data_IF_435955903696
#
_entry.id   IF_435955903696
#
_cell.length_a   1.000
_cell.length_b   1.000
_cell.length_c   1.000
_cell.angle_alpha   90.00
_cell.angle_beta   90.00
_cell.angle_gamma   90.00
#
_symmetry.space_group_name_H-M   'P 1'
#
loop_
_entity.id
_entity.type
_entity.pdbx_description
1 polymer ?
#
# COMPACT_ATOMS: atom_id res chain seq x y z
N UNK A 1 -5.78 32.74 -32.46
CA UNK A 1 -6.10 31.98 -32.09
C UNK A 1 -7.37 32.69 -30.56
N UNK A 2 -8.22 31.87 -30.21
CA UNK A 2 -9.06 33.06 -29.14
C UNK A 2 -8.97 32.73 -27.97
N UNK A 3 -8.86 33.34 -27.00
CA UNK A 3 -9.41 33.23 -25.71
C UNK A 3 -10.18 31.52 -25.47
N UNK A 4 -11.26 31.57 -25.79
CA UNK A 4 -12.21 30.42 -26.01
C UNK A 4 -11.48 28.95 -26.20
N UNK A 5 -10.63 28.86 -27.36
CA UNK A 5 -9.80 27.91 -27.60
C UNK A 5 -8.39 27.41 -26.45
N UNK A 6 -8.30 28.56 -25.95
CA UNK A 6 -6.87 28.52 -25.02
C UNK A 6 -7.50 28.05 -23.65
N UNK A 7 -8.60 28.52 -23.46
CA UNK A 7 -9.40 27.57 -22.35
C UNK A 7 -9.76 26.29 -22.37
N UNK A 8 -10.19 25.99 -23.80
CA UNK A 8 -10.63 24.73 -23.66
C UNK A 8 -9.31 24.04 -23.66
N UNK A 9 -8.40 24.16 -24.32
CA UNK A 9 -6.66 23.45 -23.72
C UNK A 9 -6.42 23.08 -22.93
N UNK A 10 -6.51 24.60 -22.15
CA UNK A 10 -6.21 24.16 -20.34
C UNK A 10 -7.43 23.36 -19.56
N UNK A 11 -8.26 23.39 -20.05
CA UNK A 11 -9.61 21.96 -19.38
C UNK A 11 -8.64 21.31 -19.82
N UNK A 12 -8.83 20.81 -21.20
CA UNK A 12 -8.67 19.49 -21.22
C UNK A 12 -7.31 18.74 -20.93
N UNK A 13 -6.25 19.58 -20.92
CA UNK A 13 -4.76 19.33 -19.92
C UNK A 13 -5.09 18.64 -18.81
N UNK A 14 -5.62 19.99 -17.73
CA UNK A 14 -6.35 19.52 -16.69
C UNK A 14 -7.40 18.18 -16.12
N UNK A 15 -7.89 18.21 -17.16
CA UNK A 15 -9.13 17.07 -17.02
C UNK A 15 -8.25 15.66 -17.25
N UNK A 16 -7.65 15.95 -18.40
CA UNK A 16 -6.31 14.73 -18.61
C UNK A 16 -5.58 14.21 -17.70
N UNK A 17 -5.08 15.49 -16.88
CA UNK A 17 -4.13 15.24 -15.60
C UNK A 17 -5.33 14.64 -14.42
N UNK A 18 -6.50 15.14 -14.41
CA UNK A 18 -7.38 14.69 -12.71
C UNK A 18 -7.14 13.17 -13.49
N UNK A 19 -7.54 12.66 -14.45
CA UNK A 19 -8.30 11.53 -14.70
C UNK A 19 -7.24 10.83 -14.78
N UNK A 20 -5.84 10.80 -15.13
CA UNK A 20 -4.30 9.99 -14.83
C UNK A 20 -4.25 10.02 -13.38
N UNK A 21 -4.70 10.91 -12.59
CA UNK A 21 -4.22 10.81 -11.25
C UNK A 21 -5.14 9.74 -10.29
N UNK A 22 -6.17 9.90 -11.01
CA UNK A 22 -7.59 9.06 -10.25
C UNK A 22 -6.91 7.67 -10.87
N UNK A 23 -6.55 7.40 -12.18
CA UNK A 23 -6.28 5.82 -12.52
C UNK A 23 -5.16 5.63 -11.68
N UNK A 24 -4.05 6.26 -11.78
CA UNK A 24 -2.43 5.97 -11.01
C UNK A 24 -3.03 5.55 -9.39
N UNK A 25 -4.06 6.08 -8.82
CA UNK A 25 -4.42 6.08 -7.29
C UNK A 25 -4.87 4.38 -7.55
N UNK A 26 -5.99 4.10 -7.95
CA UNK A 26 -6.53 3.24 -8.10
C UNK A 26 -5.96 1.87 -8.54
N UNK A 27 -5.45 2.36 -9.49
CA UNK A 27 -4.02 1.09 -10.40
C UNK A 27 -3.29 0.71 -8.32
N UNK A 28 -2.69 1.66 -7.76
CA UNK A 28 -2.29 1.23 -6.30
C UNK A 28 -3.08 0.41 -5.42
N UNK A 29 -3.68 1.31 -5.42
CA UNK A 29 -4.62 0.28 -4.63
C UNK A 29 -5.06 -0.63 -5.03
N UNK A 30 -5.15 -1.17 -6.16
CA UNK A 30 -5.38 -2.83 -6.39
C UNK A 30 -3.96 -3.66 -6.42
N UNK A 31 -3.07 -2.51 -6.37
CA UNK A 31 -2.24 -3.41 -5.95
C UNK A 31 -1.39 -3.74 -4.93
N UNK A 32 -2.00 -3.08 -4.03
CA UNK A 32 -1.85 -2.99 -2.21
C UNK A 32 -2.56 -4.38 -2.06
N UNK A 33 -3.74 -4.78 -2.81
CA UNK A 33 -5.10 -5.72 -2.23
C UNK A 33 -4.34 -7.00 -2.86
N UNK A 34 -3.94 -6.91 -4.12
CA UNK A 34 -3.14 -8.21 -4.76
C UNK A 34 -1.98 -8.64 -3.80
N UNK A 35 -0.91 -7.74 -3.44
CA UNK A 35 -0.26 -7.92 -2.79
C UNK A 35 -0.75 -8.47 -1.05
N UNK A 36 -1.86 -8.26 -0.75
CA UNK A 36 -2.53 -8.58 0.51
C UNK A 36 -2.99 -9.84 -0.23
N UNK A 37 -3.93 -10.08 -0.81
CA UNK A 37 -4.31 -11.61 -1.19
C UNK A 37 -3.18 -12.64 -1.43
N UNK A 38 -2.33 -12.24 -2.68
CA UNK A 38 -0.96 -13.32 -2.67
C UNK A 38 -0.76 -13.80 -0.93
N UNK A 39 -0.18 -12.40 -0.40
CA UNK A 39 0.32 -12.88 1.15
C UNK A 39 -0.13 -14.19 1.92
N UNK A 40 -1.41 -13.34 1.72
CA UNK A 40 -2.71 -14.53 2.12
C UNK A 40 -2.69 -16.17 2.17
N UNK A 41 -2.20 -16.23 0.67
CA UNK A 41 -2.83 -17.60 -0.21
C UNK A 41 -1.20 -18.03 0.26
N UNK A 42 -0.19 -17.90 0.13
CA UNK A 42 0.86 -17.83 -0.15
C UNK A 42 1.48 -18.37 1.57
N UNK A 43 1.19 -17.77 2.39
CA UNK A 43 1.01 -18.06 4.03
C UNK A 43 0.36 -18.89 4.77
N UNK A 44 -1.04 -19.75 3.81
CA UNK A 44 -1.73 -20.20 4.38
C UNK A 44 -1.40 -22.09 3.30
N UNK A 45 -1.29 -21.48 2.35
CA UNK A 45 -0.36 -22.98 1.81
C UNK A 45 1.23 -23.33 1.88
N UNK A 46 1.58 -22.56 2.63
CA UNK A 46 2.87 -22.44 3.36
C UNK A 46 3.71 -22.87 1.69
N UNK A 47 3.67 -21.80 1.00
CA UNK A 47 4.50 -21.44 0.41
C UNK A 47 5.74 -21.16 0.83
N UNK A 48 6.94 -21.57 -0.22
CA UNK A 48 8.19 -21.19 0.03
C UNK A 48 8.68 -19.71 0.30
N UNK A 49 9.15 -19.27 1.31
CA UNK A 49 9.62 -17.97 1.30
C UNK A 49 9.90 -16.88 -0.02
N UNK A 50 11.12 -17.75 -0.57
CA UNK A 50 11.58 -16.94 -1.92
C UNK A 50 10.20 -16.87 -2.62
N UNK A 51 9.41 -17.72 -3.13
CA UNK A 51 8.30 -17.96 -3.86
C UNK A 51 7.28 -16.50 -3.73
N UNK A 52 7.31 -16.68 -2.03
CA UNK A 52 6.21 -15.43 -1.79
C UNK A 52 6.40 -13.92 -1.93
N UNK A 53 7.79 -13.69 -1.66
CA UNK A 53 8.87 -12.42 -2.08
C UNK A 53 9.28 -12.42 -4.06
N UNK A 54 9.07 -13.20 -4.13
CA UNK A 54 9.37 -13.08 -5.49
C UNK A 54 7.73 -12.71 -6.55
N UNK A 55 6.30 -12.82 -5.74
CA UNK A 55 5.34 -12.62 -6.09
C UNK A 55 4.90 -11.41 -6.12
N UNK A 56 5.92 -10.33 -4.66
CA UNK A 56 4.69 -8.87 -4.36
C UNK A 56 5.10 -8.02 -5.36
N UNK A 57 4.14 -7.62 -5.69
CA UNK A 57 4.09 -6.50 -6.83
C UNK A 57 4.95 -4.63 -6.37
N UNK A 58 5.57 -3.89 -7.15
CA UNK A 58 5.33 -2.69 -6.67
C UNK A 58 5.70 -1.61 -8.04
N UNK A 59 5.33 -2.35 -8.97
CA UNK A 59 4.89 -1.32 -10.21
C UNK A 59 4.48 -0.24 -10.09
N UNK A 60 2.69 -0.33 -9.31
CA UNK A 60 2.01 0.66 -9.71
C UNK A 60 2.46 1.59 -8.61
N UNK A 61 3.26 1.33 -7.63
CA UNK A 61 3.97 2.19 -6.43
C UNK A 61 4.87 2.88 -6.95
N UNK A 62 5.91 1.95 -7.65
CA UNK A 62 6.90 2.90 -8.35
C UNK A 62 6.58 4.22 -9.88
N UNK A 63 5.73 3.74 -10.25
CA UNK A 63 4.70 5.04 -11.52
C UNK A 63 4.28 5.74 -10.53
N UNK A 64 3.87 5.54 -9.35
CA UNK A 64 2.73 6.57 -8.42
C UNK A 64 3.98 7.67 -7.92
N UNK A 65 5.12 7.24 -7.39
CA UNK A 65 6.22 7.46 -7.38
C UNK A 65 6.44 8.90 -8.40
N UNK A 66 6.87 8.16 -9.01
CA UNK A 66 7.66 8.60 -10.88
C UNK A 66 6.67 10.52 -11.10
N UNK A 67 5.50 9.81 -10.85
CA UNK A 67 4.38 10.56 -11.23
C UNK A 67 4.06 11.52 -10.28
N UNK A 68 4.90 11.46 -8.77
CA UNK A 68 4.49 12.88 -8.14
C UNK A 68 2.94 12.45 -8.12
N UNK A 69 1.96 11.51 -8.02
CA UNK A 69 0.57 10.93 -7.28
C UNK A 69 0.89 11.28 -5.92
N UNK A 70 -0.59 12.32 -5.44
CA UNK A 70 -0.66 12.58 -4.31
C UNK A 70 -0.98 11.76 -2.99
N UNK A 71 -0.35 10.64 -2.76
CA UNK A 71 -0.70 9.28 -2.21
C UNK A 71 -1.89 9.53 -1.19
N UNK A 72 -1.80 10.98 0.01
CA UNK A 72 -2.42 11.59 0.81
C UNK A 72 -3.81 11.32 0.14
N UNK A 73 -3.92 12.00 -0.90
CA UNK A 73 -5.40 11.43 -1.50
C UNK A 73 -6.32 10.84 -1.37
N UNK A 74 -5.81 9.43 -1.35
CA UNK A 74 -6.33 7.85 -1.23
C UNK A 74 -7.06 8.16 0.24
N UNK A 75 -6.55 8.11 1.04
CA UNK A 75 -7.13 8.84 2.24
C UNK A 75 -6.57 9.82 2.68
N UNK A 76 -7.71 10.99 2.93
CA UNK A 76 -7.55 11.69 3.68
C UNK A 76 -7.29 11.86 5.29
N UNK A 77 -7.64 11.25 6.24
CA UNK A 77 -7.43 11.13 7.42
C UNK A 77 -5.98 10.44 7.89
N UNK A 78 -5.93 11.05 9.02
CA UNK A 78 -4.90 10.06 9.49
C UNK A 78 -5.20 8.08 10.11
N UNK A 79 -4.44 7.28 10.66
CA UNK A 79 -4.42 6.03 10.59
C UNK A 79 -4.78 6.45 12.62
N UNK A 80 -5.94 6.60 12.74
CA UNK A 80 -6.76 5.87 13.86
C UNK A 80 -6.90 5.19 14.94
N UNK A 81 -6.66 4.98 15.73
CA UNK A 81 -7.09 3.91 16.88
C UNK A 81 -7.91 3.03 16.54
N UNK A 82 -9.19 3.35 16.57
CA UNK A 82 -9.79 2.28 15.71
C UNK A 82 -10.18 1.59 14.57
N UNK A 83 -9.13 2.10 13.79
CA UNK A 83 -9.02 1.53 12.47
C UNK A 83 -8.06 -0.25 12.96
N UNK A 84 -7.38 -0.10 13.68
CA UNK A 84 -6.98 -1.27 14.55
C UNK A 84 -7.33 -2.48 15.34
N UNK A 85 -8.41 -1.50 15.69
CA UNK A 85 -8.77 -2.24 17.38
C UNK A 85 -8.38 -1.70 18.32
N UNK A 86 -7.35 -0.66 18.45
CA UNK A 86 -6.12 -0.92 19.54
C UNK A 86 -4.83 -2.24 19.68
N UNK A 87 -4.99 -2.74 18.98
CA UNK A 87 -3.82 -3.71 19.08
C UNK A 87 -2.88 -2.96 19.04
N UNK A 88 -1.73 -3.34 20.04
CA UNK A 88 -0.47 -2.26 20.45
C UNK A 88 0.50 -2.69 19.50
N UNK A 89 0.98 -3.83 18.72
CA UNK A 89 1.82 -3.83 17.34
C UNK A 89 1.41 -2.77 16.54
N UNK A 90 0.22 -1.97 16.54
CA UNK A 90 0.16 -1.11 15.41
C UNK A 90 0.18 0.24 16.13
N UNK A 91 0.50 0.57 17.22
CA UNK A 91 0.18 1.73 18.01
C UNK A 91 1.19 2.78 17.32
N UNK A 92 2.23 2.46 17.49
CA UNK A 92 3.23 3.21 16.84
C UNK A 92 3.46 3.82 15.17
N UNK A 93 2.29 3.63 14.49
CA UNK A 93 1.37 3.91 13.43
C UNK A 93 0.19 5.06 13.49
N UNK A 94 -0.22 4.97 14.68
CA UNK A 94 -0.96 6.03 15.21
C UNK A 94 -0.81 7.39 14.56
N UNK A 95 -1.73 8.08 13.82
CA UNK A 95 -1.51 9.34 12.91
C UNK A 95 -0.39 9.54 11.97
N UNK A 96 -0.13 8.23 11.61
CA UNK A 96 0.46 8.31 10.31
C UNK A 96 -0.44 8.87 9.10
N UNK A 97 0.17 9.76 8.00
CA UNK A 97 -0.55 9.94 7.28
C UNK A 97 -0.93 8.41 6.10
N UNK A 98 -1.36 8.94 4.71
CA UNK A 98 -2.04 7.10 3.56
C UNK A 98 -0.62 7.11 3.03
N UNK A 99 0.67 8.35 2.73
CA UNK A 99 1.32 8.42 2.02
C UNK A 99 2.71 7.55 3.03
N UNK A 100 2.63 7.86 4.44
CA UNK A 100 3.53 7.46 4.98
C UNK A 100 3.30 5.95 5.48
N UNK A 101 1.91 5.35 5.37
CA UNK A 101 1.95 4.32 6.15
C UNK A 101 2.06 3.39 4.50
N UNK A 102 1.92 3.55 2.71
CA UNK A 102 2.09 3.19 1.78
C UNK A 102 3.80 3.10 1.61
N UNK A 103 4.44 3.97 1.93
CA UNK A 103 5.88 4.46 1.65
C UNK A 103 6.11 3.09 2.65
N UNK A 104 6.07 2.89 4.07
CA UNK A 104 6.45 2.12 4.76
C UNK A 104 5.65 0.20 4.34
N UNK A 105 4.97 0.74 3.44
CA UNK A 105 4.93 -0.96 2.98
C UNK A 105 5.79 -1.29 1.94
N UNK A 106 5.91 -0.08 1.12
CA UNK A 106 6.69 -1.31 0.02
C UNK A 106 8.48 -0.66 0.35
N UNK A 107 8.74 0.30 1.68
CA UNK A 107 9.88 0.11 2.34
C UNK A 107 10.28 -1.22 2.18
N UNK A 108 9.63 -1.94 3.01
CA UNK A 108 9.60 -3.56 3.73
C UNK A 108 9.30 -4.44 2.32
N UNK A 109 8.68 -4.33 1.55
CA UNK A 109 8.68 -5.04 0.12
C UNK A 109 10.00 -5.03 -0.52
N UNK A 110 10.72 -3.90 -0.04
CA UNK A 110 12.17 -3.74 -0.73
C UNK A 110 13.43 -3.87 -0.56
N UNK A 111 13.37 -4.28 1.32
CA UNK A 111 13.77 -5.17 2.02
C UNK A 111 13.55 -6.10 1.91
N UNK A 112 12.34 -7.03 1.54
CA UNK A 112 12.30 -8.37 1.90
C UNK A 112 13.15 -8.80 0.23
N UNK A 113 12.75 -8.42 -0.99
CA UNK A 113 12.98 -8.43 -1.56
C UNK A 113 15.03 -8.84 -2.05
N UNK A 114 15.42 -7.64 -1.47
CA UNK A 114 16.90 -7.50 -1.09
C UNK A 114 17.50 -8.32 -0.02
N UNK A 115 16.82 -8.94 0.92
CA UNK A 115 17.16 -9.93 1.94
C UNK A 115 17.84 -11.34 0.92
N UNK A 116 19.18 -11.89 1.98
CA UNK A 116 19.50 -13.13 1.37
C UNK A 116 18.84 -13.84 2.32
N UNK A 117 18.08 -15.21 1.59
CA UNK A 117 17.16 -15.68 1.92
C UNK A 117 18.20 -16.75 2.96
N UNK A 118 19.43 -17.11 2.58
CA UNK A 118 20.36 -18.30 3.08
C UNK A 118 21.04 -18.04 4.67
N UNK A 119 20.60 -16.62 4.68
CA UNK A 119 20.80 -16.30 6.24
C UNK A 119 20.37 -16.83 7.43
N UNK A 120 20.85 -18.13 8.30
CA UNK A 120 20.06 -18.06 9.46
C UNK A 120 19.82 -17.18 10.28
N UNK A 121 19.98 -15.98 10.13
CA UNK A 121 20.00 -14.89 11.38
C UNK A 121 18.67 -14.41 11.23
N UNK A 122 17.92 -14.87 9.97
CA UNK A 122 16.91 -13.81 9.30
C UNK A 122 15.24 -14.58 8.99
N UNK A 123 14.77 -14.55 10.41
CA UNK A 123 13.36 -14.76 10.31
C UNK A 123 12.82 -14.09 9.37
N UNK A 124 12.42 -14.68 7.98
CA UNK A 124 12.18 -13.78 6.77
C UNK A 124 10.36 -14.55 6.62
N UNK A 125 9.76 -15.45 7.69
CA UNK A 125 8.43 -15.88 7.50
C UNK A 125 7.82 -14.82 8.54
N UNK A 126 8.42 -14.83 9.71
CA UNK A 126 7.97 -13.66 10.39
C UNK A 126 7.89 -12.15 9.95
N UNK A 127 8.73 -11.56 9.43
CA UNK A 127 8.52 -10.47 7.98
C UNK A 127 7.62 -10.73 7.24
N UNK A 128 7.22 -11.80 6.65
CA UNK A 128 6.26 -11.92 5.32
C UNK A 128 4.62 -11.37 6.66
N UNK A 129 4.48 -11.95 7.76
CA UNK A 129 3.82 -11.98 8.35
C UNK A 129 3.04 -10.93 8.76
N UNK A 130 4.32 -10.28 9.25
CA UNK A 130 4.35 -8.96 9.83
C UNK A 130 4.03 -7.62 8.90
N UNK A 131 4.18 -8.18 7.27
CA UNK A 131 4.26 -7.40 5.91
C UNK A 131 2.33 -7.36 5.73
N UNK A 132 1.92 -9.14 6.07
CA UNK A 132 0.43 -9.12 5.87
C UNK A 132 -0.21 -8.77 7.00
N UNK A 133 0.43 -8.91 8.09
CA UNK A 133 -0.91 -8.03 9.37
C UNK A 133 -0.85 -6.67 8.74
N UNK A 134 0.11 -5.68 8.15
CA UNK A 134 0.57 -3.94 8.35
C UNK A 134 -0.45 -3.91 7.22
N UNK A 135 -0.84 -4.55 6.19
CA UNK A 135 -1.27 -4.46 4.98
C UNK A 135 -2.99 -4.47 5.31
N UNK A 136 -2.82 -5.22 6.08
CA UNK A 136 -4.90 -5.29 6.52
C UNK A 136 -4.73 -4.15 7.25
N UNK A 137 -3.80 -3.62 8.33
CA UNK A 137 -4.41 -2.31 8.65
C UNK A 137 -4.53 -1.28 7.57
N UNK A 138 -3.38 -1.28 6.84
CA UNK A 138 -3.34 -0.02 5.81
C UNK A 138 -4.57 -0.15 5.07
N UNK A 139 -5.38 -1.27 4.21
CA UNK A 139 -6.56 -1.76 3.71
C UNK A 139 -7.53 -1.33 4.48
N UNK A 140 -7.63 -1.48 5.50
CA UNK A 140 -8.85 -0.99 6.53
C UNK A 140 -8.47 0.48 6.61
N UNK A 141 -7.68 0.96 6.72
CA UNK A 141 -7.49 2.42 6.78
C UNK A 141 -7.83 3.30 5.53
N UNK A 142 -7.47 2.76 4.65
CA UNK A 142 -7.83 3.14 2.80
C UNK A 142 -9.43 3.20 3.13
N UNK A 143 -9.78 1.79 3.33
CA UNK A 143 -11.43 1.44 3.22
C UNK A 143 -12.11 2.07 4.41
N UNK A 144 -11.69 3.05 5.34
CA UNK A 144 -12.18 3.63 6.38
C UNK A 144 -12.84 2.44 7.29
N UNK A 145 -12.65 1.53 7.37
CA UNK A 145 -12.88 0.08 8.19
C UNK A 145 -12.21 -0.17 9.33
N UNK A 146 -13.18 -0.67 10.34
CA UNK A 146 -12.56 -1.32 11.62
C UNK A 146 -12.07 -2.69 11.17
N UNK A 147 -11.20 -2.90 11.98
CA UNK A 147 -10.80 -4.55 12.45
C UNK A 147 -11.24 -5.29 13.22
N UNK A 148 -12.70 -5.56 13.19
CA UNK A 148 -12.58 -6.78 14.55
C UNK A 148 -11.65 -7.84 14.45
N UNK A 149 -11.28 -7.85 15.85
CA UNK A 149 -10.20 -9.09 15.84
C UNK A 149 -10.84 -9.54 17.48
N UNK A 150 -11.51 -10.74 17.48
CA UNK A 150 -11.61 -10.93 18.64
C UNK A 150 -10.98 -11.96 19.40
N UNK A 151 -11.14 -11.66 20.65
CA UNK A 151 -9.61 -11.57 21.04
C UNK A 151 -9.89 -13.11 21.49
N UNK A 152 -8.77 -14.42 21.44
CA UNK A 152 -8.82 -15.37 21.25
C UNK A 152 -8.29 -15.96 23.16
#
# INVERSE_FOLDING_TARGET
MTIIQDLYHIFDNEYARHLDRRSSKNLLVMELRQNLAFLRAGLAERLDDSTIIAGLEEGQYRRANEKGTPLDSIQKKCLARRTYGGVKEFEKYHGWSTGQLIHKAYERVAVLKKLNLNSAAIDVRARLQYLFKFLMVLIAHIDNTELHITPK
#
